data_IF_518771480382
#
_entry.id   IF_518771480382
#
_cell.length_a   1.000
_cell.length_b   1.000
_cell.length_c   1.000
_cell.angle_alpha   90.00
_cell.angle_beta   90.00
_cell.angle_gamma   90.00
#
_symmetry.space_group_name_H-M   'P 1'
#
loop_
_entity.id
_entity.type
_entity.pdbx_description
1 polymer ?
#
# COMPACT_ATOMS: atom_id res chain seq x y z
N UNK A 1 -10.27 2.88 -8.87
CA UNK A 1 -10.20 1.11 -8.81
C UNK A 1 -10.27 1.23 -10.00
N UNK A 2 -9.28 0.14 -10.41
CA UNK A 2 -9.93 -1.02 -11.79
C UNK A 2 -10.23 -2.05 -11.51
N UNK A 3 -11.04 -2.83 -11.98
CA UNK A 3 -12.01 -4.36 -11.79
C UNK A 3 -11.68 -4.91 -13.09
N UNK A 4 -11.19 -6.16 -13.10
CA UNK A 4 -11.18 -7.25 -13.97
C UNK A 4 -12.08 -8.21 -13.02
N UNK A 5 -12.92 -8.81 -13.79
CA UNK A 5 -13.32 -10.43 -13.55
C UNK A 5 -13.91 -10.51 -11.98
N UNK A 6 -14.60 -9.71 -12.02
CA UNK A 6 -15.33 -9.46 -10.37
C UNK A 6 -14.25 -9.14 -9.25
N UNK A 7 -12.97 -8.68 -9.95
CA UNK A 7 -11.65 -8.44 -8.22
C UNK A 7 -11.52 -7.00 -8.73
N UNK A 8 -11.03 -6.47 -7.60
CA UNK A 8 -10.34 -5.15 -7.22
C UNK A 8 -9.08 -5.57 -7.29
N UNK A 9 -7.84 -4.75 -7.26
CA UNK A 9 -6.45 -4.76 -6.90
C UNK A 9 -6.11 -4.18 -5.73
N UNK A 10 -4.85 -4.72 -5.27
CA UNK A 10 -4.42 -4.04 -3.89
C UNK A 10 -3.02 -4.29 -4.78
N UNK A 11 -1.70 -2.80 -4.40
CA UNK A 11 -0.59 -2.69 -5.15
C UNK A 11 -0.07 -1.85 -3.22
N UNK A 12 1.42 -2.55 -2.77
CA UNK A 12 1.69 -1.44 -2.14
C UNK A 12 3.55 -1.97 -2.30
N UNK A 13 4.27 -0.48 -1.77
CA UNK A 13 5.51 -0.63 -1.74
C UNK A 13 6.28 -0.33 -0.60
N UNK A 14 6.79 -1.42 0.47
CA UNK A 14 7.19 -0.36 1.61
C UNK A 14 8.95 -0.47 1.37
N UNK A 15 9.29 0.95 1.69
CA UNK A 15 10.73 1.42 1.68
C UNK A 15 11.38 1.43 2.99
N UNK A 16 12.65 1.37 2.97
CA UNK A 16 13.79 1.49 4.39
C UNK A 16 14.00 2.77 4.40
N UNK A 17 15.01 3.16 5.04
CA UNK A 17 14.85 4.75 5.83
C UNK A 17 16.02 5.37 4.73
N UNK A 18 16.41 4.60 4.07
CA UNK A 18 17.50 4.96 2.92
C UNK A 18 16.62 5.03 1.25
N UNK A 19 15.70 5.02 1.17
CA UNK A 19 14.29 4.90 0.13
C UNK A 19 15.33 3.91 -0.12
N UNK A 20 15.71 2.40 0.02
CA UNK A 20 15.89 1.33 -0.34
C UNK A 20 14.55 0.32 -0.32
N UNK A 21 14.31 -0.20 -1.34
CA UNK A 21 13.15 -1.22 -1.22
C UNK A 21 13.17 -2.38 -1.06
N UNK A 22 12.54 -2.45 0.34
CA UNK A 22 12.51 -3.57 1.00
C UNK A 22 11.26 -4.63 0.64
N UNK A 23 9.83 -4.15 0.20
CA UNK A 23 9.17 -5.23 -0.45
C UNK A 23 7.97 -4.61 -1.06
N UNK A 24 7.51 -5.44 -2.32
CA UNK A 24 6.85 -4.76 -2.69
C UNK A 24 5.44 -5.91 -3.07
N UNK A 25 4.27 -5.81 -2.95
CA UNK A 25 2.79 -6.48 -2.80
C UNK A 25 2.05 -6.08 -3.68
N UNK A 26 1.26 -7.10 -4.85
CA UNK A 26 0.26 -6.94 -5.54
C UNK A 26 -0.53 -8.12 -5.46
N UNK A 27 -1.80 -7.54 -5.28
CA UNK A 27 -2.74 -8.89 -4.45
C UNK A 27 -4.04 -8.33 -5.44
N UNK A 28 -4.72 -9.67 -5.82
CA UNK A 28 -6.10 -9.39 -5.64
C UNK A 28 -7.34 -9.29 -4.64
N UNK A 29 -8.41 -8.70 -4.87
CA UNK A 29 -9.47 -8.87 -3.71
C UNK A 29 -10.61 -8.95 -4.49
N UNK A 30 -11.44 -9.46 -3.55
CA UNK A 30 -12.89 -9.64 -4.20
C UNK A 30 -13.58 -8.30 -4.14
N UNK A 31 -14.42 -7.61 -5.60
CA UNK A 31 -15.12 -6.17 -6.02
C UNK A 31 -15.31 -6.05 -3.85
N UNK A 32 -15.13 -4.70 -3.64
CA UNK A 32 -15.54 -4.34 -2.47
C UNK A 32 -15.65 -3.16 -2.43
N UNK A 33 -16.19 -2.14 -1.71
CA UNK A 33 -16.56 -0.59 -1.87
C UNK A 33 -14.92 -0.11 -1.81
N UNK A 34 -14.78 1.15 -2.78
CA UNK A 34 -13.40 1.99 -2.80
C UNK A 34 -12.97 2.27 -1.36
N UNK A 35 -13.28 2.63 -0.34
CA UNK A 35 -13.14 3.32 0.90
C UNK A 35 -12.47 1.90 1.62
N UNK A 36 -13.63 0.62 1.47
CA UNK A 36 -13.31 -0.66 2.03
C UNK A 36 -11.70 -1.30 1.30
N UNK A 37 -11.46 -1.39 0.26
CA UNK A 37 -10.06 -1.58 -0.50
C UNK A 37 -9.11 -0.88 0.00
N UNK A 38 -9.19 0.53 -0.16
CA UNK A 38 -8.27 1.20 0.07
C UNK A 38 -7.64 0.93 1.55
N UNK A 39 -8.76 0.40 2.64
CA UNK A 39 -8.24 0.22 4.29
C UNK A 39 -7.72 -0.90 4.23
N UNK A 40 -8.13 -1.78 3.28
CA UNK A 40 -7.80 -3.10 3.12
C UNK A 40 -6.06 -3.32 2.48
N UNK A 41 -6.10 -2.28 1.49
CA UNK A 41 -4.71 -2.19 1.33
C UNK A 41 -3.79 -1.22 2.34
N UNK A 42 -4.33 -0.43 2.97
CA UNK A 42 -3.45 -0.13 4.42
C UNK A 42 -2.91 -0.99 4.92
N UNK A 43 -4.23 -2.03 5.27
CA UNK A 43 -4.12 -2.81 6.23
C UNK A 43 -3.44 -4.27 6.13
N UNK A 44 -3.03 -4.37 4.68
CA UNK A 44 -1.72 -5.48 3.83
C UNK A 44 -0.97 -5.18 3.70
N UNK A 45 -0.11 -3.58 3.73
CA UNK A 45 0.73 -3.00 3.32
C UNK A 45 1.66 -2.54 4.96
N UNK A 46 1.02 -2.80 6.35
CA UNK A 46 0.84 -2.31 7.08
C UNK A 46 1.25 -4.04 7.76
N UNK A 47 0.81 -5.08 7.69
CA UNK A 47 1.23 -6.22 8.04
C UNK A 47 2.53 -6.63 6.86
N UNK A 48 2.82 -6.46 5.93
CA UNK A 48 3.61 -6.44 5.40
C UNK A 48 5.13 -5.51 5.99
N UNK A 49 4.46 -4.58 6.25
CA UNK A 49 6.11 -3.44 6.76
C UNK A 49 6.40 -4.25 8.46
N UNK A 50 5.12 -4.40 9.13
CA UNK A 50 6.38 -5.58 10.04
C UNK A 50 6.33 -6.53 10.02
N UNK A 51 5.78 -7.66 9.37
CA UNK A 51 7.10 -8.78 8.91
C UNK A 51 8.16 -8.56 8.81
N UNK A 52 8.50 -7.57 8.14
CA UNK A 52 9.70 -7.13 7.80
C UNK A 52 10.42 -6.10 8.92
N UNK A 53 9.94 -6.27 10.09
CA UNK A 53 10.73 -5.54 11.44
C UNK A 53 10.60 -4.27 11.20
N UNK A 54 9.94 -3.58 10.31
CA UNK A 54 9.91 -2.16 10.13
C UNK A 54 9.39 -1.27 10.87
N UNK A 55 9.96 -0.17 11.58
CA UNK A 55 9.34 0.56 12.90
C UNK A 55 9.42 1.65 12.32
N UNK A 56 8.57 2.42 12.92
CA UNK A 56 8.47 4.52 12.48
C UNK A 56 7.68 4.13 11.41
N UNK A 57 7.21 4.20 10.73
CA UNK A 57 6.08 3.81 9.70
C UNK A 57 5.24 5.19 9.14
N UNK A 58 5.62 5.53 8.00
CA UNK A 58 5.11 6.57 7.55
C UNK A 58 3.87 6.01 6.35
N UNK A 59 2.81 6.21 6.31
CA UNK A 59 2.03 5.42 5.43
C UNK A 59 1.68 6.58 4.28
N UNK A 60 1.79 6.43 3.63
CA UNK A 60 1.37 7.34 1.91
C UNK A 60 0.20 6.80 1.20
N UNK A 61 -0.81 7.36 1.13
CA UNK A 61 -1.97 6.99 0.23
C UNK A 61 -2.70 8.05 -0.56
N UNK A 62 -2.62 7.76 -1.92
CA UNK A 62 -3.42 8.72 -2.63
C UNK A 62 -5.19 8.77 -2.31
N UNK A 63 -5.67 8.55 -1.20
CA UNK A 63 -6.81 8.12 -0.76
C UNK A 63 -7.32 8.96 0.29
N UNK A 64 -7.34 10.48 -0.10
CA UNK A 64 -7.55 11.62 1.12
C UNK A 64 -8.50 10.97 1.66
N UNK A 65 -9.21 10.28 1.86
CA UNK A 65 -10.94 9.67 2.41
C UNK A 65 -10.54 9.09 3.45
N UNK A 66 -9.58 7.88 3.23
CA UNK A 66 -8.90 6.51 3.76
C UNK A 66 -8.16 7.60 4.85
N UNK A 67 -7.28 8.47 4.22
CA UNK A 67 -6.12 9.51 5.58
C UNK A 67 -7.08 10.12 6.38
N UNK A 68 -8.31 10.77 6.01
CA UNK A 68 -9.14 11.48 7.12
C UNK A 68 -9.67 10.83 8.39
N UNK A 69 -9.91 9.24 7.49
CA UNK A 69 -10.59 8.47 8.40
C UNK A 69 -9.80 8.09 9.67
N UNK A 70 -8.46 7.54 8.71
CA UNK A 70 -7.55 7.30 9.90
C UNK A 70 -7.12 8.30 10.96
N UNK A 71 -6.85 9.37 10.59
CA UNK A 71 -6.31 10.19 11.48
C UNK A 71 -7.32 10.89 12.35
N UNK A 72 -8.77 10.65 12.12
CA UNK A 72 -9.67 11.08 13.19
C UNK A 72 -10.00 10.02 13.86
N UNK A 73 -10.40 8.61 13.62
CA UNK A 73 -11.23 7.56 14.26
C UNK A 73 -10.08 7.14 14.94
N UNK A 74 -9.95 6.78 15.97
CA UNK A 74 -9.35 6.13 17.38
C UNK A 74 -9.36 4.20 16.72
N UNK A 75 -10.98 4.40 16.81
CA UNK A 75 -11.25 2.61 16.44
C UNK A 75 -10.73 2.12 15.58
N UNK A 76 -11.04 3.00 13.99
CA UNK A 76 -10.16 2.57 12.95
C UNK A 76 -8.91 2.20 13.22
N UNK A 77 -7.99 3.45 13.74
CA UNK A 77 -6.49 2.74 14.19
C UNK A 77 -6.35 1.95 14.82
N UNK A 78 -6.84 1.88 15.98
CA UNK A 78 -6.80 0.65 16.64
C UNK A 78 -6.98 -0.83 15.69
N UNK A 79 -8.04 -0.83 15.32
CA UNK A 79 -8.05 -1.51 14.14
C UNK A 79 -6.98 -2.41 13.35
N UNK A 80 -6.47 -1.00 12.37
CA UNK A 80 -5.44 -1.27 11.47
C UNK A 80 -4.32 -1.39 12.20
N UNK A 81 -3.87 -1.43 13.70
CA UNK A 81 -2.69 -1.63 14.62
C UNK A 81 -1.77 -0.11 13.80
N UNK A 82 -2.45 1.01 13.71
CA UNK A 82 -1.35 1.76 13.17
C UNK A 82 -1.07 3.43 14.51
N UNK A 83 -1.39 2.49 15.32
CA UNK A 83 -1.80 3.76 17.11
C UNK A 83 -0.42 4.51 16.74
N UNK A 84 0.99 3.92 16.25
CA UNK A 84 2.62 4.57 16.02
C UNK A 84 2.76 5.13 14.71
N UNK A 85 1.76 5.30 13.98
CA UNK A 85 2.60 5.40 12.15
C UNK A 85 1.64 6.43 11.74
N UNK A 86 1.95 7.53 11.38
CA UNK A 86 1.45 8.63 10.28
C UNK A 86 0.67 8.44 8.85
N UNK A 87 -0.13 8.60 9.04
CA UNK A 87 -0.73 8.72 7.89
C UNK A 87 -0.85 10.09 6.95
N UNK A 88 -0.13 10.37 5.74
CA UNK A 88 0.14 11.36 5.00
C UNK A 88 -0.71 11.15 3.49
N UNK A 89 -1.46 12.23 2.76
CA UNK A 89 -2.11 12.32 2.09
C UNK A 89 -0.79 12.39 0.37
N UNK A 90 -0.98 11.69 -0.95
CA UNK A 90 0.08 11.82 -1.85
C UNK A 90 -1.12 11.88 -2.98
N UNK A 91 -0.44 13.29 -4.08
CA UNK A 91 -1.20 12.67 -5.15
C UNK A 91 -0.86 11.51 -5.80
N UNK A 92 -1.64 11.04 -6.53
CA UNK A 92 -1.87 9.78 -7.38
C UNK A 92 -0.86 9.48 -8.16
N UNK A 93 0.13 10.71 -8.95
CA UNK A 93 1.72 10.27 -9.35
C UNK A 93 2.32 9.90 -8.27
N UNK A 94 2.19 10.47 -7.26
CA UNK A 94 3.35 10.34 -6.14
C UNK A 94 3.34 8.80 -5.83
N UNK A 95 1.87 8.37 -5.53
CA UNK A 95 1.71 6.75 -5.28
C UNK A 95 1.43 5.86 -6.97
N UNK A 96 2.10 6.15 -8.06
CA UNK A 96 1.47 5.32 -9.19
C UNK A 96 2.52 3.93 -9.34
N UNK A 97 3.24 3.92 -8.47
CA UNK A 97 4.02 2.72 -8.51
C UNK A 97 3.30 1.71 -7.85
N UNK A 98 2.73 2.05 -6.52
CA UNK A 98 1.26 1.24 -6.18
C UNK A 98 0.13 0.66 -6.96
N UNK A 99 -0.63 1.83 -7.29
CA UNK A 99 -1.12 2.32 -8.49
C UNK A 99 -1.07 0.79 -9.61
N UNK A 100 -0.16 1.16 -10.33
CA UNK A 100 0.14 -0.08 -11.33
C UNK A 100 0.11 -1.75 -10.68
N UNK A 101 0.85 -1.58 -9.36
CA UNK A 101 0.87 -3.06 -8.91
C UNK A 101 -0.79 -3.63 -8.41
N UNK A 102 -1.59 -2.48 -8.03
CA UNK A 102 -2.97 -2.75 -8.32
C UNK A 102 -3.71 -2.91 -9.11
N UNK A 103 -3.03 -2.91 -10.65
CA UNK A 103 -3.28 -3.22 -11.81
C UNK A 103 -2.57 -4.65 -12.30
N UNK A 104 -1.63 -4.72 -11.64
CA UNK A 104 -0.86 -6.16 -11.95
C UNK A 104 -1.48 -6.95 -11.68
N UNK A 105 -1.85 -6.85 -10.56
CA UNK A 105 -2.78 -7.80 -9.99
C UNK A 105 -4.51 -8.33 -10.35
N UNK A 106 -4.75 -7.61 -11.55
CA UNK A 106 -5.74 -7.63 -11.80
C UNK A 106 -5.92 -9.18 -13.05
N UNK A 107 -4.28 -9.18 -13.57
CA UNK A 107 -3.94 -9.97 -14.28
C UNK A 107 -3.17 -11.16 -14.12
N UNK A 108 -2.60 -11.45 -13.05
CA UNK A 108 -2.36 -12.05 -11.93
C UNK A 108 -3.26 -12.60 -10.82
N UNK A 109 -3.85 -13.43 -11.14
CA UNK A 109 -5.06 -13.69 -9.82
C UNK A 109 -4.22 -14.65 -8.61
N UNK A 110 -3.40 -14.49 -8.27
CA UNK A 110 -2.33 -14.59 -7.27
C UNK A 110 -1.56 -13.88 -6.55
N UNK A 111 -1.29 -13.62 -5.29
CA UNK A 111 -0.61 -12.80 -4.16
C UNK A 111 0.44 -12.99 -5.16
N UNK A 112 0.52 -11.93 -5.07
CA UNK A 112 2.56 -11.50 -5.86
C UNK A 112 3.11 -10.76 -4.77
N UNK A 113 4.52 -10.70 -4.03
CA UNK A 113 5.08 -10.61 -3.23
C UNK A 113 7.27 -10.21 -3.81
N UNK A 114 7.77 -9.47 -3.81
CA UNK A 114 8.78 -9.03 -3.86
C UNK A 114 9.52 -8.36 -2.98
N UNK A 115 10.91 -8.95 -2.58
CA UNK A 115 11.71 -8.45 -1.44
C UNK A 115 12.95 -8.22 -1.93
N UNK A 116 13.52 -6.92 -1.67
CA UNK A 116 14.36 -6.17 -2.49
C UNK A 116 14.34 -5.78 -3.89
N UNK A 117 13.38 -6.27 -4.63
CA UNK A 117 13.09 -6.18 -5.69
C UNK A 117 11.41 -5.82 -5.78
N UNK A 118 11.47 -6.10 -7.34
CA UNK A 118 10.13 -5.83 -8.22
C UNK A 118 9.82 -6.29 -9.18
N UNK A 119 8.83 -6.19 -9.78
CA UNK A 119 8.29 -6.45 -11.28
C UNK A 119 9.39 -5.88 -11.97
N UNK A 120 9.57 -6.34 -13.07
CA UNK A 120 10.33 -6.17 -14.09
C UNK A 120 9.80 -4.93 -14.80
N UNK A 121 10.51 -3.42 -15.14
CA UNK A 121 9.51 -2.68 -15.58
C UNK A 121 8.83 -1.84 -15.08
N UNK A 122 9.13 -1.87 -13.60
CA UNK A 122 7.91 -1.23 -12.63
C UNK A 122 9.05 -0.02 -11.78
N UNK A 123 9.79 -0.84 -11.46
CA UNK A 123 10.72 -0.22 -10.71
C UNK A 123 11.47 0.58 -11.04
N UNK A 124 11.19 2.22 -10.92
CA UNK A 124 11.66 3.28 -11.05
C UNK A 124 11.32 4.23 -9.88
N UNK A 125 12.07 4.40 -9.31
CA UNK A 125 12.26 6.19 -8.17
C UNK A 125 12.88 5.79 -6.96
N UNK A 126 13.86 6.48 -6.52
CA UNK A 126 14.11 7.73 -5.87
C UNK A 126 14.07 8.37 -4.06
N UNK A 127 14.90 8.57 -3.37
CA UNK A 127 14.98 8.18 -1.88
C UNK A 127 13.77 8.90 -1.32
N UNK A 128 13.63 8.01 -0.30
CA UNK A 128 12.64 9.29 0.86
C UNK A 128 12.90 7.71 2.11
N UNK A 129 12.66 8.53 3.34
CA UNK A 129 12.54 7.51 4.60
C UNK A 129 11.44 6.37 4.79
N UNK A 130 11.64 5.96 6.13
CA UNK A 130 10.89 4.42 5.79
C UNK A 130 9.25 4.88 5.99
N UNK A 131 9.07 4.45 4.35
CA UNK A 131 7.60 4.61 3.93
C UNK A 131 6.50 3.46 3.01
N UNK A 132 5.50 3.30 3.54
CA UNK A 132 4.75 2.46 2.94
C UNK A 132 3.74 3.00 2.22
N UNK A 133 3.87 3.15 0.80
CA UNK A 133 2.80 3.59 -0.03
C UNK A 133 1.81 2.43 -1.04
N UNK A 134 0.42 2.91 -0.77
CA UNK A 134 -0.90 2.17 -1.12
C UNK A 134 -1.35 3.24 -1.55
#
# INVERSE_FOLDING_TARGET
MDVMNGCCGIGAIVRGFNGDLVCVLSMSAPLISILTLELHAIKKALELALNFSCVQLIVESDSLRSVQLINQDKDIRAFLHVNQVFMNYVSRDANRIAHHLARFSLQCCELSMWVDTGPLGLMDLRHSKSVVKV
#
